data_IF_079158894357
#
_entry.id   IF_079158894357
#
_cell.length_a   1.000
_cell.length_b   1.000
_cell.length_c   1.000
_cell.angle_alpha   90.00
_cell.angle_beta   90.00
_cell.angle_gamma   90.00
#
_symmetry.space_group_name_H-M   'P 1'
#
loop_
_entity.id
_entity.type
_entity.pdbx_description
1 polymer ?
#
# COMPACT_ATOMS: atom_id res chain seq x y z
N UNK A 1 -1.61 -0.77 -7.60
CA UNK A 1 -0.86 0.28 -7.77
C UNK A 1 -1.00 1.78 -9.55
N UNK A 2 -1.21 0.72 -10.24
CA UNK A 2 -1.82 1.38 -11.56
C UNK A 2 -3.08 2.17 -11.07
N UNK A 3 -4.23 1.25 -10.49
CA UNK A 3 -5.38 2.13 -10.53
C UNK A 3 -5.37 3.09 -9.42
N UNK A 4 -4.87 3.08 -8.30
CA UNK A 4 -4.78 3.68 -7.68
C UNK A 4 -4.38 5.40 -7.87
N UNK A 5 -3.10 5.15 -8.91
CA UNK A 5 -2.40 6.51 -9.68
C UNK A 5 -3.80 6.62 -10.62
N UNK A 6 -4.19 6.09 -11.30
CA UNK A 6 -4.97 6.40 -12.32
C UNK A 6 -6.56 7.32 -11.28
N UNK A 7 -6.59 7.37 -9.75
CA UNK A 7 -7.95 7.23 -9.03
C UNK A 7 -9.14 6.76 -9.27
N UNK A 8 -9.03 5.33 -10.26
CA UNK A 8 -9.72 3.98 -10.31
C UNK A 8 -10.66 3.52 -9.47
N UNK A 9 -11.80 3.91 -8.39
CA UNK A 9 -12.16 3.16 -7.07
C UNK A 9 -12.57 1.37 -7.41
N UNK A 10 -12.82 1.82 -8.78
CA UNK A 10 -13.51 -0.01 -8.43
C UNK A 10 -12.64 -0.72 -9.30
N UNK A 11 -11.32 -0.07 -10.26
CA UNK A 11 -10.06 -0.84 -10.14
C UNK A 11 -9.09 -1.32 -8.80
N UNK A 12 -9.20 -0.14 -8.28
CA UNK A 12 -8.39 -0.55 -7.14
C UNK A 12 -8.82 -1.47 -6.21
N UNK A 13 -10.44 -1.68 -5.96
CA UNK A 13 -11.48 -2.48 -5.31
C UNK A 13 -11.26 -4.21 -5.86
N UNK A 14 -10.99 -3.82 -7.29
CA UNK A 14 -11.09 -5.39 -8.11
C UNK A 14 -9.88 -6.29 -7.85
N UNK A 15 -8.66 -5.46 -7.25
CA UNK A 15 -7.39 -6.09 -6.68
C UNK A 15 -7.32 -6.69 -5.60
N UNK A 16 -8.52 -6.33 -4.63
CA UNK A 16 -8.89 -7.02 -3.48
C UNK A 16 -9.77 -8.42 -3.48
N UNK A 17 -9.06 -8.93 -2.42
CA UNK A 17 -9.90 -10.43 -2.40
C UNK A 17 -11.84 -9.96 -1.73
N UNK A 18 -12.80 -10.69 -2.21
CA UNK A 18 -14.13 -10.72 -1.77
C UNK A 18 -14.05 -11.40 -0.96
N UNK A 19 -13.73 -11.03 0.28
CA UNK A 19 -13.48 -12.07 1.54
C UNK A 19 -13.60 -10.78 3.21
N UNK A 20 -14.50 -11.18 3.99
CA UNK A 20 -14.95 -10.26 5.05
C UNK A 20 -13.47 -9.71 5.59
N UNK A 21 -12.49 -10.51 5.42
CA UNK A 21 -11.34 -10.21 6.36
C UNK A 21 -10.25 -9.61 5.93
N UNK A 22 -10.60 -9.43 5.60
CA UNK A 22 -8.96 -8.69 4.15
C UNK A 22 -8.75 -7.29 5.35
N UNK A 23 -7.87 -7.16 5.50
CA UNK A 23 -7.09 -6.30 6.43
C UNK A 23 -6.18 -4.94 5.63
N UNK A 24 -6.36 -3.41 5.87
CA UNK A 24 -5.94 -2.54 5.29
C UNK A 24 -5.68 -1.54 6.27
N UNK A 25 -4.11 -1.35 6.31
CA UNK A 25 -3.73 -0.26 6.98
C UNK A 25 -2.76 0.64 6.86
N UNK A 26 -2.99 1.98 6.54
CA UNK A 26 -2.73 3.03 5.63
C UNK A 26 -1.89 3.58 7.25
N UNK A 27 -0.54 4.18 6.60
CA UNK A 27 0.39 5.11 7.47
C UNK A 27 -0.63 5.83 8.60
N UNK A 28 -0.18 6.22 9.69
CA UNK A 28 -0.62 6.77 10.99
C UNK A 28 -2.46 6.27 11.05
N UNK A 29 -3.03 5.45 10.38
CA UNK A 29 -4.44 5.42 10.36
C UNK A 29 -4.81 4.19 11.31
N UNK A 30 -5.98 3.53 11.25
CA UNK A 30 -6.53 2.99 11.92
C UNK A 30 -6.57 1.73 11.02
N UNK A 31 -6.48 0.21 11.65
CA UNK A 31 -6.67 -0.80 11.06
C UNK A 31 -8.44 -0.72 10.40
N UNK A 32 -8.15 -1.02 9.32
CA UNK A 32 -9.49 -1.17 8.26
C UNK A 32 -10.05 -3.04 8.07
N UNK A 33 -10.85 -3.33 8.82
CA UNK A 33 -10.91 -5.01 8.43
C UNK A 33 -12.63 -5.09 7.23
N UNK A 34 -12.43 -5.61 6.44
CA UNK A 34 -13.36 -6.27 5.24
C UNK A 34 -13.59 -4.80 4.19
N UNK A 35 -14.58 -5.26 3.07
CA UNK A 35 -14.34 -4.51 1.96
C UNK A 35 -15.43 -3.30 2.07
N UNK A 36 -15.96 -2.97 2.57
CA UNK A 36 -16.94 -2.00 2.87
C UNK A 36 -16.28 -1.10 3.73
N UNK A 37 -14.97 -0.81 4.90
CA UNK A 37 -14.02 -0.30 5.32
C UNK A 37 -13.36 0.52 4.72
N UNK A 38 -12.87 -0.68 3.14
CA UNK A 38 -11.32 -0.47 3.13
C UNK A 38 -11.95 0.42 1.32
N UNK A 39 -12.78 0.08 1.24
CA UNK A 39 -13.47 1.19 0.01
C UNK A 39 -13.65 2.39 0.42
N UNK A 40 -14.37 2.30 1.87
CA UNK A 40 -14.96 3.82 2.29
C UNK A 40 -13.44 4.85 2.39
N UNK A 41 -12.25 4.26 2.70
CA UNK A 41 -10.63 4.72 3.04
C UNK A 41 -10.14 4.85 1.74
N UNK A 42 -10.34 4.22 0.86
CA UNK A 42 -10.07 4.72 -0.88
C UNK A 42 -10.62 5.71 -1.31
N UNK A 43 -12.26 5.52 -0.72
CA UNK A 43 -13.05 6.97 -1.50
C UNK A 43 -12.36 7.94 -1.24
N UNK A 44 -12.04 8.38 0.33
CA UNK A 44 -11.91 9.47 1.05
C UNK A 44 -10.63 9.76 0.04
N UNK A 45 -9.82 8.91 0.22
CA UNK A 45 -8.68 9.05 -0.30
C UNK A 45 -8.52 9.47 -1.66
N UNK A 46 -9.18 9.34 -2.52
CA UNK A 46 -9.27 9.83 -4.05
C UNK A 46 -10.18 10.90 -4.48
N UNK A 47 -11.33 11.13 -3.36
CA UNK A 47 -11.87 12.13 -3.51
C UNK A 47 -11.01 13.68 -2.93
N UNK A 48 -9.83 13.63 -2.46
CA UNK A 48 -8.76 14.55 -2.20
C UNK A 48 -7.44 14.70 -3.47
N UNK A 49 -8.24 14.07 -4.38
CA UNK A 49 -7.69 14.34 -5.71
C UNK A 49 -5.90 13.53 -5.44
N UNK A 50 -4.71 13.99 -6.02
CA UNK A 50 -3.75 13.59 -6.46
C UNK A 50 -2.64 12.98 -4.99
N UNK A 51 -3.00 11.69 -4.93
CA UNK A 51 -2.12 10.57 -4.16
C UNK A 51 -1.25 9.57 -5.50
N UNK A 52 -0.25 9.52 -5.66
CA UNK A 52 0.21 8.90 -6.83
C UNK A 52 1.56 8.12 -5.81
N UNK A 53 1.08 6.60 -5.65
CA UNK A 53 2.09 5.71 -5.55
C UNK A 53 2.68 4.76 -6.47
N UNK A 54 3.61 4.75 -6.00
CA UNK A 54 4.93 3.97 -7.13
C UNK A 54 5.71 3.30 -6.46
N UNK A 55 5.17 1.71 -6.51
CA UNK A 55 6.33 0.89 -6.08
C UNK A 55 7.68 0.73 -6.17
N UNK A 56 8.86 0.66 -5.43
CA UNK A 56 9.98 0.75 -5.22
C UNK A 56 10.40 -0.43 -4.67
N UNK A 57 12.10 -1.20 -5.23
CA UNK A 57 12.43 -1.94 -4.69
C UNK A 57 11.31 -3.01 -3.77
N UNK A 58 11.02 -4.02 -4.85
CA UNK A 58 9.91 -4.91 -4.28
C UNK A 58 10.90 -5.89 -4.09
N UNK A 59 10.63 -6.55 -3.16
CA UNK A 59 10.66 -7.96 -2.24
C UNK A 59 10.13 -8.96 -2.03
N UNK A 60 9.77 -10.24 -2.86
CA UNK A 60 8.92 -11.21 -3.01
C UNK A 60 9.09 -12.45 -2.48
N UNK A 61 7.96 -12.98 -1.58
CA UNK A 61 8.33 -14.43 -1.54
C UNK A 61 6.53 -14.79 -1.68
N UNK A 62 7.14 -15.83 -2.53
CA UNK A 62 5.72 -16.97 -3.20
C UNK A 62 6.14 -17.78 -3.20
N UNK A 63 4.62 -18.44 -2.47
CA UNK A 63 4.18 -19.67 -2.33
C UNK A 63 3.55 -20.47 -3.34
N UNK A 64 2.51 -21.36 -3.58
CA UNK A 64 1.73 -22.19 -4.31
C UNK A 64 0.55 -21.12 -4.35
N UNK A 65 0.23 -20.65 -3.31
CA UNK A 65 -1.53 -20.36 -3.07
C UNK A 65 -1.42 -18.74 -2.28
N UNK A 66 0.19 -18.57 -2.01
CA UNK A 66 0.42 -17.03 -1.38
C UNK A 66 1.18 -16.34 -1.91
N UNK A 67 1.13 -15.30 -1.46
CA UNK A 67 2.60 -14.54 -1.94
C UNK A 67 2.74 -13.27 -1.02
N UNK A 68 4.06 -12.97 -0.83
CA UNK A 68 3.83 -11.56 -0.02
C UNK A 68 5.24 -10.75 -0.41
N UNK A 69 4.83 -9.49 -1.02
CA UNK A 69 5.57 -8.38 -0.86
C UNK A 69 6.20 -7.61 -0.32
N UNK A 70 7.13 -7.23 -0.07
CA UNK A 70 7.53 -6.46 0.61
C UNK A 70 8.68 -5.14 -0.49
N UNK A 71 7.67 -3.98 0.04
CA UNK A 71 7.73 -2.96 -1.21
C UNK A 71 7.98 -1.32 -0.13
N UNK A 72 8.59 -0.66 -0.70
CA UNK A 72 9.20 0.61 -0.54
C UNK A 72 8.28 1.15 -1.66
N UNK A 73 7.02 2.20 -1.04
CA UNK A 73 6.58 3.14 -2.02
C UNK A 73 6.88 4.55 -1.91
N UNK A 74 6.78 5.06 -3.00
CA UNK A 74 7.06 6.39 -2.95
C UNK A 74 5.88 7.39 -3.24
N UNK A 75 5.44 7.92 -2.42
CA UNK A 75 4.07 8.51 -2.33
C UNK A 75 4.34 9.94 -2.39
N UNK A 76 3.52 10.36 -3.67
CA UNK A 76 3.45 12.08 -3.45
C UNK A 76 1.78 12.15 -3.68
N UNK A 77 1.85 13.23 -2.15
CA UNK A 77 0.86 13.82 -2.15
C UNK A 77 0.50 15.17 -2.61
N UNK A 78 -0.23 16.04 -3.80
CA UNK A 78 -0.79 17.07 -4.09
C UNK A 78 -1.56 18.20 -3.03
N UNK A 79 -0.68 19.38 -2.49
CA UNK A 79 -1.08 19.79 -1.13
C UNK A 79 -1.39 21.23 -2.05
N UNK A 80 -2.70 22.15 -1.37
CA UNK A 80 -2.76 23.50 -2.06
C UNK A 80 -1.85 24.61 -2.22
N UNK A 81 -0.21 24.41 -1.35
CA UNK A 81 0.66 24.80 -1.09
C UNK A 81 1.90 24.27 -1.80
N UNK A 82 1.64 23.23 -2.42
CA UNK A 82 3.13 22.25 -3.43
C UNK A 82 2.91 20.89 -3.18
N UNK A 83 3.56 20.42 -3.39
CA UNK A 83 3.69 18.56 -3.27
C UNK A 83 4.39 18.26 -2.43
N UNK A 84 4.09 17.12 -1.73
CA UNK A 84 5.00 16.33 -0.45
C UNK A 84 5.62 15.18 -0.68
N UNK A 85 6.45 14.09 -0.88
CA UNK A 85 6.84 13.24 -0.89
C UNK A 85 7.41 12.48 0.38
N UNK A 86 7.00 11.31 0.73
CA UNK A 86 6.86 10.17 1.87
C UNK A 86 7.82 8.95 0.93
N UNK A 87 8.57 8.40 1.64
CA UNK A 87 8.33 7.08 1.61
C UNK A 87 7.93 6.47 2.28
N UNK A 88 7.27 5.05 2.15
CA UNK A 88 6.86 4.32 2.97
C UNK A 88 6.58 2.90 2.84
N UNK A 89 7.00 2.42 3.88
CA UNK A 89 7.10 0.90 3.88
C UNK A 89 6.04 -0.44 4.04
N UNK A 90 5.65 -0.73 3.06
CA UNK A 90 4.58 -1.66 2.78
C UNK A 90 4.57 -3.17 2.96
N UNK A 91 4.04 -3.83 3.31
CA UNK A 91 3.84 -5.50 3.08
C UNK A 91 2.10 -5.46 2.82
N UNK A 92 2.36 -6.30 1.11
CA UNK A 92 1.34 -6.84 0.36
C UNK A 92 1.07 -8.30 0.57
N UNK A 93 0.23 -8.54 0.95
CA UNK A 93 -0.12 -10.18 1.05
C UNK A 93 -1.49 -10.57 0.02
N UNK A 94 -0.97 -11.72 -0.91
CA UNK A 94 -1.65 -12.30 -1.81
C UNK A 94 -2.08 -13.03 -1.50
N UNK A 95 -3.31 -13.69 -1.93
CA UNK A 95 -3.50 -15.15 -2.48
C UNK A 95 -4.43 -15.27 -3.68
N UNK A 96 -3.75 -16.79 -4.05
CA UNK A 96 -4.93 -17.24 -5.42
C UNK A 96 -5.87 -17.72 -5.01
N UNK A 97 -6.77 -17.20 -5.91
CA UNK A 97 -8.40 -17.25 -5.58
C UNK A 97 -8.59 -17.55 -7.23
N UNK A 98 -9.83 -18.15 -7.07
CA UNK A 98 -10.65 -18.76 -8.52
C UNK A 98 -10.56 -17.81 -9.40
N UNK A 99 -10.47 -16.35 -9.14
CA UNK A 99 -11.02 -15.02 -10.08
C UNK A 99 -9.13 -15.03 -10.02
N UNK A 100 -7.99 -15.58 -9.32
CA UNK A 100 -6.77 -14.96 -9.90
C UNK A 100 -5.84 -14.57 -8.65
N UNK A 101 -4.53 -14.05 -8.36
CA UNK A 101 -4.56 -13.07 -7.47
C UNK A 101 -5.17 -11.66 -7.09
N UNK A 102 -5.23 -11.95 -5.52
CA UNK A 102 -5.66 -10.72 -5.45
C UNK A 102 -5.32 -10.62 -3.88
N UNK A 103 -5.26 -9.19 -3.21
CA UNK A 103 -4.96 -8.34 -1.78
C UNK A 103 -5.78 -9.08 -1.48
N UNK A 104 -5.30 -9.67 0.28
CA UNK A 104 -5.77 -10.02 1.47
C UNK A 104 -5.55 -9.01 2.54
N UNK A 105 -4.12 -8.47 2.05
CA UNK A 105 -3.77 -7.70 3.36
C UNK A 105 -2.83 -6.23 2.80
N UNK A 106 -3.14 -5.33 3.33
CA UNK A 106 -2.01 -4.39 3.12
C UNK A 106 -1.65 -3.43 4.60
N UNK A 107 -0.36 -3.54 4.68
CA UNK A 107 -0.14 -3.17 5.97
C UNK A 107 1.20 -1.47 5.09
N UNK A 108 1.05 -0.68 5.94
CA UNK A 108 2.21 0.54 5.15
C UNK A 108 2.23 1.09 6.48
N UNK A 109 3.27 1.58 6.52
CA UNK A 109 4.19 2.74 7.48
C UNK A 109 5.24 3.20 6.91
N UNK A 110 4.93 4.81 7.86
CA UNK A 110 6.00 6.08 7.00
C UNK A 110 7.47 5.45 7.02
N UNK A 111 8.00 5.27 6.38
CA UNK A 111 9.54 4.49 6.47
C UNK A 111 10.48 5.96 6.58
N UNK A 112 11.43 5.32 7.05
CA UNK A 112 12.70 6.69 7.49
C UNK A 112 12.77 7.39 6.41
N UNK A 113 13.09 8.74 5.92
CA UNK A 113 13.24 9.40 5.10
C UNK A 113 14.56 9.94 5.19
N UNK A 114 15.58 9.17 4.80
CA UNK A 114 17.34 9.23 4.21
C UNK A 114 17.21 9.59 3.17
N UNK A 115 17.54 11.08 3.58
CA UNK A 115 18.11 11.73 2.29
C UNK A 115 19.43 11.26 2.28
N UNK A 116 20.40 10.72 2.22
CA UNK A 116 21.36 9.70 2.15
C UNK A 116 21.43 8.30 1.85
N UNK A 117 20.59 8.10 2.41
CA UNK A 117 20.29 6.65 1.99
C UNK A 117 20.90 5.78 3.37
N UNK A 118 20.97 6.08 3.93
CA UNK A 118 21.21 5.57 4.66
C UNK A 118 21.48 4.61 5.21
N UNK A 119 21.57 4.12 5.63
CA UNK A 119 21.16 3.67 6.52
C UNK A 119 21.51 2.72 7.04
N UNK A 120 21.76 3.47 7.92
CA UNK A 120 21.70 2.88 7.90
C UNK A 120 21.41 1.76 8.53
N UNK A 121 21.69 1.94 9.09
CA UNK A 121 21.33 1.30 9.61
C UNK A 121 21.10 0.96 10.26
N UNK A 122 21.74 1.03 9.93
CA UNK A 122 20.93 1.23 10.58
C UNK A 122 20.22 0.34 11.07
N UNK A 123 20.65 0.51 11.27
CA UNK A 123 20.00 0.23 11.56
C UNK A 123 19.73 -1.40 11.57
N UNK A 124 20.00 -0.89 11.98
CA UNK A 124 20.06 -1.48 12.10
C UNK A 124 18.93 -1.92 12.78
N UNK A 125 18.94 -2.11 12.46
CA UNK A 125 19.10 -2.48 13.55
C UNK A 125 17.95 -2.92 13.84
N UNK A 126 18.47 -2.95 13.79
CA UNK A 126 17.74 -3.46 14.40
C UNK A 126 17.05 -4.10 14.38
N UNK A 127 17.20 -4.60 15.18
CA UNK A 127 16.76 -5.17 15.72
C UNK A 127 16.58 -4.89 15.88
#
# INVERSE_FOLDING_TARGET
YDALQQGDLERVMACWADEDEIVCLHPGGARLVGPAAIRAAYTAMLEHGGVQVRPAQVVRVQALASSVHSVLEQVRVVLPDGAREALVNATNVYHKTPRGWRLVAHHASVGEAHEGGLPTSSAHMLH
#
